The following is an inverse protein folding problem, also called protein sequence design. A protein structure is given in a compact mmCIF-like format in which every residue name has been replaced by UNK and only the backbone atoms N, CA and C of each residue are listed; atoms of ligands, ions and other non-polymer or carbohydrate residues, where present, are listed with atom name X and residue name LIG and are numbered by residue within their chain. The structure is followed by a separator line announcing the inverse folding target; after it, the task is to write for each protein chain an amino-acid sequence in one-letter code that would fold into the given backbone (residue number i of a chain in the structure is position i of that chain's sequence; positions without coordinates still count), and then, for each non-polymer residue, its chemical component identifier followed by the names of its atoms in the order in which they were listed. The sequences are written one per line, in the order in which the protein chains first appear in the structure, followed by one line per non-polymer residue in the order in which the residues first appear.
data_IF_765281816235
#
_entry.id   IF_765281816235
#
_cell.length_a   1.000
_cell.length_b   1.000
_cell.length_c   1.000
_cell.angle_alpha   90.00
_cell.angle_beta   90.00
_cell.angle_gamma   90.00
#
_symmetry.space_group_name_H-M   'P 1'
#
loop_
_entity.id
_entity.type
_entity.pdbx_description
1 polymer ?
#
# COMPACT_ATOMS: atom_id res chain seq x y z
N UNK A 1 -13.99 16.35 -46.66
CA UNK A 1 -14.67 16.93 -45.66
C UNK A 1 -15.48 15.36 -44.84
N UNK A 2 -15.40 14.52 -43.96
CA UNK A 2 -14.87 14.41 -42.59
C UNK A 2 -14.20 12.89 -42.88
N UNK A 3 -13.13 12.53 -42.11
CA UNK A 3 -13.01 11.66 -41.63
C UNK A 3 -13.08 11.32 -40.62
N UNK A 4 -14.11 10.59 -39.91
CA UNK A 4 -14.17 10.04 -38.64
C UNK A 4 -13.05 9.21 -38.11
N UNK A 5 -12.40 9.73 -37.73
CA UNK A 5 -11.08 9.03 -36.91
C UNK A 5 -11.46 8.68 -35.44
N UNK A 6 -12.09 7.49 -35.44
CA UNK A 6 -12.22 6.43 -34.56
C UNK A 6 -11.38 6.04 -33.52
N UNK A 7 -11.02 7.05 -32.69
CA UNK A 7 -10.06 7.10 -31.11
C UNK A 7 -11.02 6.21 -30.04
N UNK A 8 -10.49 4.74 -30.49
CA UNK A 8 -10.53 3.43 -30.14
C UNK A 8 -9.65 4.04 -28.46
N UNK A 9 -9.88 4.78 -27.42
CA UNK A 9 -8.90 4.79 -25.83
C UNK A 9 -9.21 3.12 -25.93
N UNK A 10 -8.34 2.72 -25.86
CA UNK A 10 -7.85 1.01 -24.93
C UNK A 10 -8.16 1.66 -23.81
N UNK A 11 -8.67 1.66 -22.35
CA UNK A 11 -8.80 1.87 -20.94
C UNK A 11 -8.51 0.81 -20.63
N UNK A 12 -7.23 0.56 -20.29
CA UNK A 12 -6.95 -0.32 -19.68
C UNK A 12 -6.84 -0.05 -18.42
N UNK A 13 -8.23 -0.78 -17.76
CA UNK A 13 -8.64 -0.93 -16.51
C UNK A 13 -7.81 -2.54 -16.28
N UNK A 14 -6.36 -1.91 -15.26
CA UNK A 14 -5.70 -1.99 -14.50
C UNK A 14 -6.46 -2.62 -13.59
N UNK A 15 -7.69 -3.46 -13.06
CA UNK A 15 -7.93 -3.79 -11.76
C UNK A 15 -7.32 -4.19 -11.17
N UNK A 16 -7.09 -3.11 -10.51
CA UNK A 16 -6.08 -3.25 -8.97
C UNK A 16 -6.81 -4.48 -8.02
N UNK A 17 -5.80 -6.10 -8.23
CA UNK A 17 -6.26 -6.97 -7.55
C UNK A 17 -5.62 -6.45 -6.28
N UNK A 18 -7.01 -6.05 -5.03
CA UNK A 18 -6.93 -5.22 -4.08
C UNK A 18 -6.23 -6.58 -2.96
N UNK A 19 -5.92 -7.39 -3.19
CA UNK A 19 -5.74 -9.23 -2.78
C UNK A 19 -4.49 -8.65 -1.90
N UNK A 20 -3.74 -7.43 -2.51
CA UNK A 20 -2.72 -7.47 -1.92
C UNK A 20 -1.77 -7.06 -0.57
N UNK A 21 -2.88 -6.37 -0.15
CA UNK A 21 -2.91 -5.90 1.52
C UNK A 21 -3.93 -6.61 2.48
N UNK A 22 -3.88 -8.25 2.25
CA UNK A 22 -4.67 -8.52 3.47
C UNK A 22 -3.91 -8.33 4.98
N UNK A 23 -4.52 -7.59 5.77
CA UNK A 23 -3.73 -7.15 7.45
C UNK A 23 -3.10 -9.04 7.77
N UNK A 24 -2.21 -9.35 7.91
CA UNK A 24 -1.80 -10.40 8.59
C UNK A 24 -2.02 -10.91 9.85
N UNK A 25 -3.48 -10.97 9.97
CA UNK A 25 -3.78 -11.55 11.04
C UNK A 25 -5.69 -11.49 11.03
N UNK A 26 -6.01 -12.22 11.08
CA UNK A 26 -7.50 -13.21 10.94
C UNK A 26 -8.20 -12.39 11.90
N UNK A 27 -8.00 -11.90 12.96
CA UNK A 27 -8.75 -11.27 14.44
C UNK A 27 -8.87 -10.23 14.38
N UNK A 28 -8.40 -9.23 13.47
CA UNK A 28 -8.19 -8.08 13.04
C UNK A 28 -9.21 -7.22 12.59
N UNK A 29 -9.61 -5.76 13.69
CA UNK A 29 -10.17 -4.99 13.53
C UNK A 29 -10.18 -4.12 11.83
N UNK A 30 -11.68 -3.70 11.27
CA UNK A 30 -11.51 -2.71 10.52
C UNK A 30 -12.07 -1.18 11.11
N UNK A 31 -11.53 -0.19 11.33
CA UNK A 31 -12.14 0.88 11.77
C UNK A 31 -11.81 1.80 10.32
N UNK A 32 -13.15 2.24 10.32
CA UNK A 32 -14.18 2.84 9.16
C UNK A 32 -14.45 4.48 9.37
N UNK A 33 -14.46 5.59 8.40
CA UNK A 33 -14.39 6.92 9.02
C UNK A 33 -15.56 7.16 7.94
N UNK A 34 -16.70 8.18 8.38
CA UNK A 34 -17.50 8.58 7.15
C UNK A 34 -16.51 9.58 5.78
N UNK A 35 -15.78 10.65 7.11
CA UNK A 35 -15.00 11.13 5.73
C UNK A 35 -13.38 10.71 6.02
N UNK A 36 -12.71 11.06 4.82
CA UNK A 36 -10.88 11.57 4.69
C UNK A 36 -10.57 12.49 5.96
N UNK A 37 -9.69 11.51 6.97
CA UNK A 37 -9.70 12.02 8.40
C UNK A 37 -8.08 13.59 7.94
N UNK A 38 -7.89 14.04 8.73
CA UNK A 38 -8.82 14.95 9.84
C UNK A 38 -9.95 15.55 8.71
N UNK A 39 -11.33 15.23 9.99
CA UNK A 39 -12.18 15.61 9.22
C UNK A 39 -12.24 17.41 8.91
N UNK A 40 -12.98 17.40 7.80
CA UNK A 40 -12.89 19.15 8.04
C UNK A 40 -11.21 20.04 7.37
N UNK A 41 -10.02 19.30 7.08
CA UNK A 41 -8.47 20.08 6.94
C UNK A 41 -8.44 20.11 5.72
N UNK A 42 -7.31 20.44 5.44
CA UNK A 42 -6.90 21.11 3.74
C UNK A 42 -6.31 19.74 2.93
N UNK A 43 -6.74 18.94 2.16
CA UNK A 43 -6.34 18.21 1.18
C UNK A 43 -4.93 18.80 0.45
N UNK A 44 -4.02 17.96 0.83
CA UNK A 44 -2.75 17.89 -0.17
C UNK A 44 -2.91 17.53 -1.57
N UNK A 45 -2.54 17.80 -2.55
CA UNK A 45 -2.35 17.48 -3.98
C UNK A 45 -0.97 16.65 -4.74
N UNK A 46 -0.27 16.79 -3.76
CA UNK A 46 1.01 16.23 -4.16
C UNK A 46 2.03 15.63 -2.76
N UNK A 47 2.41 14.80 -3.02
CA UNK A 47 3.40 14.59 -1.57
C UNK A 47 4.68 15.74 -1.21
N UNK A 48 4.56 15.93 0.05
CA UNK A 48 5.66 17.13 0.52
C UNK A 48 7.09 16.08 0.05
N UNK A 49 8.38 17.38 -0.43
CA UNK A 49 9.28 17.02 -1.04
C UNK A 49 10.04 16.29 0.12
N UNK A 50 10.30 16.22 1.88
CA UNK A 50 10.90 15.39 2.58
C UNK A 50 10.31 14.23 2.70
N UNK A 51 8.77 13.61 2.09
CA UNK A 51 8.53 11.99 2.42
C UNK A 51 9.02 11.53 0.92
N UNK A 52 9.22 12.31 0.11
CA UNK A 52 9.91 11.85 -1.37
C UNK A 52 10.92 10.75 -1.20
N UNK A 53 11.47 9.44 -1.87
CA UNK A 53 12.77 9.09 -2.19
C UNK A 53 12.37 7.48 -2.26
N UNK A 54 13.51 6.86 -1.99
CA UNK A 54 13.58 5.38 -1.96
C UNK A 54 13.74 4.71 -0.59
N UNK A 55 12.81 4.20 0.08
CA UNK A 55 12.75 3.50 1.18
C UNK A 55 12.98 2.15 1.06
N UNK A 56 13.09 1.34 2.12
CA UNK A 56 13.68 -0.12 2.37
C UNK A 56 13.15 -0.82 3.86
N UNK A 57 12.38 -1.98 3.58
CA UNK A 57 12.31 -2.89 4.98
C UNK A 57 12.78 -3.37 5.22
N UNK A 58 13.42 -4.22 6.51
CA UNK A 58 14.00 -5.37 6.54
C UNK A 58 13.78 -7.04 5.53
N UNK A 59 12.43 -6.74 4.87
CA UNK A 59 11.99 -7.67 3.90
C UNK A 59 12.57 -7.45 2.69
N UNK A 60 13.70 -6.99 2.87
CA UNK A 60 13.76 -5.65 1.40
C UNK A 60 12.71 -5.44 0.43
N UNK A 61 11.40 -4.94 0.85
CA UNK A 61 10.61 -4.39 0.13
C UNK A 61 11.09 -2.67 -0.25
N UNK A 62 10.92 -2.77 -1.01
CA UNK A 62 10.89 -1.23 -1.19
C UNK A 62 10.15 0.00 -1.70
N UNK A 63 10.22 1.08 -0.88
CA UNK A 63 8.97 1.60 -1.16
C UNK A 63 9.35 2.79 -2.07
N UNK A 64 9.08 3.35 -2.88
CA UNK A 64 9.15 4.88 -3.76
C UNK A 64 7.76 5.53 -3.67
N UNK A 65 8.53 7.04 -3.25
CA UNK A 65 7.34 7.55 -3.18
C UNK A 65 7.33 8.87 -3.95
N UNK A 66 6.73 9.15 -4.77
CA UNK A 66 6.77 9.92 -5.82
C UNK A 66 5.99 11.61 -5.54
N UNK A 67 5.40 12.35 -6.55
CA UNK A 67 4.64 13.59 -5.99
C UNK A 67 3.75 12.84 -5.77
N UNK A 68 3.07 12.18 -6.87
CA UNK A 68 1.38 11.65 -6.76
C UNK A 68 1.09 10.23 -6.47
N UNK A 69 2.00 9.79 -6.21
CA UNK A 69 2.33 8.31 -5.94
C UNK A 69 3.02 7.44 -5.13
N UNK A 70 2.52 6.52 -4.12
CA UNK A 70 3.57 5.45 -3.40
C UNK A 70 3.46 3.89 -3.90
N UNK A 71 4.27 3.73 -4.17
CA UNK A 71 4.93 2.30 -5.02
C UNK A 71 5.43 1.36 -4.30
N UNK A 72 5.19 0.11 -4.14
CA UNK A 72 5.86 -1.22 -3.36
C UNK A 72 6.67 -1.75 -4.09
N UNK A 73 7.43 -2.30 -4.37
CA UNK A 73 8.62 -3.00 -5.22
C UNK A 73 9.07 -4.03 -4.39
N UNK A 74 8.61 -5.61 -4.59
CA UNK A 74 8.72 -6.55 -3.14
C UNK A 74 9.29 -7.65 -4.69
N UNK A 75 9.84 -8.73 -3.86
CA UNK A 75 10.62 -9.68 -4.90
C UNK A 75 10.31 -11.10 -4.02
N UNK A 76 9.79 -12.06 -5.40
CA UNK A 76 10.09 -13.14 -4.68
C UNK A 76 11.02 -14.11 -5.68
N UNK A 77 11.75 -15.25 -4.40
CA UNK A 77 12.59 -15.88 -4.96
C UNK A 77 12.37 -17.13 -4.89
N UNK A 78 12.72 -18.09 -5.78
CA UNK A 78 12.25 -19.55 -6.20
C UNK A 78 13.41 -20.09 -6.87
N UNK A 79 13.76 -21.01 -6.12
CA UNK A 79 14.72 -21.92 -6.73
C UNK A 79 14.09 -23.35 -7.41
N UNK A 80 14.69 -23.42 -8.71
CA UNK A 80 14.43 -25.09 -9.49
C UNK A 80 15.63 -25.77 -9.65
N UNK A 81 15.09 -26.57 -10.06
CA UNK A 81 16.46 -27.59 -10.93
C UNK A 81 16.84 -27.34 -12.69
N UNK A 82 18.16 -27.01 -12.85
CA UNK A 82 18.32 -26.73 -14.26
C UNK A 82 17.67 -27.79 -15.37
N UNK A 83 17.35 -29.01 -14.87
CA UNK A 83 16.41 -30.00 -15.87
C UNK A 83 14.86 -29.31 -15.87
N UNK A 84 14.62 -28.29 -14.63
CA UNK A 84 13.20 -28.68 -14.87
C UNK A 84 12.60 -27.40 -15.99
N UNK A 85 13.89 -26.69 -16.62
CA UNK A 85 13.67 -25.37 -17.11
C UNK A 85 13.01 -26.16 -18.64
N UNK A 86 13.17 -27.20 -19.13
CA UNK A 86 12.44 -27.87 -20.75
C UNK A 86 10.91 -27.85 -20.72
N UNK A 87 10.78 -28.00 -19.08
CA UNK A 87 9.19 -28.71 -18.57
C UNK A 87 8.43 -27.29 -18.92
N UNK A 88 9.10 -26.12 -18.54
CA UNK A 88 8.53 -24.63 -18.63
C UNK A 88 8.15 -23.95 -19.74
N UNK A 89 8.34 -24.55 -20.71
CA UNK A 89 8.24 -24.24 -22.00
C UNK A 89 6.95 -23.78 -22.85
N UNK A 90 6.05 -24.73 -22.07
CA UNK A 90 4.83 -24.90 -22.30
C UNK A 90 3.95 -23.17 -21.93
N UNK A 91 4.50 -22.68 -20.88
CA UNK A 91 4.42 -21.64 -20.49
C UNK A 91 4.98 -20.24 -20.65
N UNK A 92 6.23 -20.53 -21.06
CA UNK A 92 7.34 -19.78 -20.97
C UNK A 92 8.21 -19.72 -21.95
N UNK A 93 8.42 -18.12 -22.79
CA UNK A 93 9.48 -18.25 -23.15
C UNK A 93 11.26 -17.86 -22.52
N UNK A 94 11.64 -18.65 -22.70
CA UNK A 94 13.02 -18.84 -22.12
C UNK A 94 14.59 -18.60 -22.74
N UNK A 95 14.96 -17.41 -22.36
CA UNK A 95 16.42 -16.55 -22.54
C UNK A 95 16.97 -16.78 -21.57
N UNK A 96 18.62 -16.40 -22.27
CA UNK A 96 19.42 -16.60 -21.49
C UNK A 96 20.01 -16.52 -19.72
N UNK A 97 19.19 -15.37 -19.31
CA UNK A 97 19.50 -14.68 -18.15
C UNK A 97 17.54 -14.07 -17.43
N UNK A 98 16.62 -14.33 -18.53
CA UNK A 98 15.28 -14.09 -18.24
C UNK A 98 14.42 -15.43 -18.69
N UNK A 99 13.54 -15.57 -18.28
CA UNK A 99 12.38 -16.38 -18.37
C UNK A 99 10.74 -15.13 -18.94
N UNK A 100 10.13 -14.90 -19.63
CA UNK A 100 9.03 -14.61 -20.28
C UNK A 100 7.39 -15.50 -19.90
N UNK A 101 6.79 -14.85 -19.21
CA UNK A 101 5.32 -15.47 -18.87
C UNK A 101 4.38 -15.19 -20.38
N UNK A 102 4.25 -16.03 -20.93
CA UNK A 102 3.83 -16.01 -22.34
C UNK A 102 2.28 -15.17 -22.45
N UNK A 103 1.77 -15.66 -21.68
CA UNK A 103 0.07 -14.85 -21.14
C UNK A 103 0.43 -13.39 -20.39
N UNK A 104 0.84 -13.01 -19.59
CA UNK A 104 1.13 -11.77 -19.34
C UNK A 104 2.21 -10.95 -19.41
N UNK A 105 3.24 -11.30 -20.55
CA UNK A 105 4.55 -10.81 -20.65
C UNK A 105 5.40 -10.24 -19.44
N UNK A 106 4.95 -11.11 -18.17
CA UNK A 106 5.63 -10.48 -16.78
C UNK A 106 7.23 -10.96 -17.05
N UNK A 107 8.26 -10.47 -16.78
CA UNK A 107 9.61 -11.18 -16.71
C UNK A 107 10.22 -11.88 -15.77
N UNK A 108 10.44 -12.89 -15.43
CA UNK A 108 11.32 -13.23 -14.34
C UNK A 108 13.30 -13.59 -14.54
N UNK A 109 13.43 -12.73 -13.98
CA UNK A 109 14.83 -12.60 -13.79
C UNK A 109 15.89 -14.17 -13.27
N UNK A 110 16.67 -14.89 -14.12
CA UNK A 110 17.13 -15.94 -13.72
C UNK A 110 18.77 -15.58 -13.56
N UNK A 111 19.22 -16.62 -12.66
CA UNK A 111 20.75 -16.63 -12.23
C UNK A 111 21.01 -18.07 -12.13
N UNK A 112 22.13 -18.63 -12.52
CA UNK A 112 22.70 -20.01 -12.15
C UNK A 112 23.39 -19.50 -10.83
N UNK A 113 22.77 -21.07 -10.19
CA UNK A 113 23.75 -21.74 -8.92
C UNK A 113 23.68 -23.23 -8.39
N UNK A 114 25.26 -23.33 -9.02
CA UNK A 114 25.68 -24.76 -8.80
C UNK A 114 24.30 -25.31 -9.95
N UNK A 115 23.86 -26.72 -9.37
CA UNK A 115 23.15 -27.25 -10.26
C UNK A 115 21.20 -26.85 -10.61
N UNK A 116 21.45 -25.54 -9.63
CA UNK A 116 20.01 -25.01 -9.93
C UNK A 116 20.18 -23.70 -10.63
N UNK A 117 19.05 -22.83 -10.56
CA UNK A 117 18.93 -21.67 -11.30
C UNK A 117 18.06 -20.87 -9.78
N UNK A 118 18.41 -20.05 -9.35
CA UNK A 118 17.97 -19.20 -8.81
C UNK A 118 16.84 -17.83 -9.88
N UNK A 119 15.35 -17.72 -9.54
CA UNK A 119 14.57 -17.16 -10.03
C UNK A 119 14.04 -16.06 -8.91
N UNK A 120 14.26 -15.14 -9.54
CA UNK A 120 13.92 -13.51 -8.97
C UNK A 120 12.18 -13.09 -10.19
N UNK A 121 10.99 -13.06 -9.64
CA UNK A 121 10.09 -12.26 -10.04
C UNK A 121 9.65 -11.13 -8.97
N UNK A 122 9.65 -9.71 -9.91
CA UNK A 122 9.78 -8.57 -9.24
C UNK A 122 8.08 -7.93 -9.40
N UNK A 123 7.84 -7.83 -8.40
CA UNK A 123 6.14 -7.07 -7.87
C UNK A 123 6.09 -5.74 -7.83
N UNK A 124 5.08 -5.33 -8.17
CA UNK A 124 4.97 -3.69 -7.96
C UNK A 124 3.59 -3.52 -7.86
N UNK A 125 3.54 -2.83 -6.98
CA UNK A 125 2.50 -2.39 -6.32
C UNK A 125 1.91 -1.09 -5.83
N UNK A 126 0.66 -0.76 -6.36
CA UNK A 126 0.41 0.86 -6.28
C UNK A 126 0.08 0.86 -4.88
N UNK A 127 0.93 1.57 -3.71
CA UNK A 127 0.32 1.55 -2.21
C UNK A 127 -0.82 2.93 -2.19
N UNK A 128 -0.32 3.58 -3.12
CA UNK A 128 -1.55 5.32 -2.84
C UNK A 128 -1.32 5.90 -4.37
N UNK A 129 -1.95 6.44 -4.62
CA UNK A 129 -2.12 7.75 -5.84
C UNK A 129 -3.23 8.26 -5.16
N UNK A 130 -3.05 9.88 -5.81
CA UNK A 130 -3.59 10.74 -5.15
C UNK A 130 -5.06 11.00 -6.43
N UNK A 131 -6.17 10.58 -5.75
CA UNK A 131 -7.56 10.42 -6.63
C UNK A 131 -8.61 10.89 -5.66
N UNK A 132 -9.99 11.18 -6.32
CA UNK A 132 -10.85 10.82 -5.64
C UNK A 132 -11.16 9.73 -4.63
N UNK A 133 -10.70 8.88 -3.96
CA UNK A 133 -11.02 7.98 -3.98
C UNK A 133 -9.67 7.62 -2.79
N UNK A 134 -8.81 8.69 -2.77
CA UNK A 134 -7.43 8.56 -2.17
C UNK A 134 -7.24 10.05 -1.87
N UNK A 135 -7.24 10.38 -0.69
CA UNK A 135 -7.24 11.63 0.13
C UNK A 135 -6.19 11.51 1.02
N UNK A 136 -4.78 12.50 0.63
CA UNK A 136 -3.97 12.95 1.83
C UNK A 136 -3.91 14.44 2.79
N UNK A 137 -4.12 14.08 4.18
CA UNK A 137 -4.36 15.31 4.93
C UNK A 137 -3.09 15.33 5.56
N UNK A 138 -2.26 16.73 5.94
CA UNK A 138 -1.40 17.00 7.14
C UNK A 138 -2.00 17.12 8.49
N UNK A 139 -1.00 16.49 9.28
CA UNK A 139 -1.78 16.53 11.13
C UNK A 139 -0.60 16.90 11.75
N UNK A 140 -0.01 17.60 12.82
CA UNK A 140 0.84 17.44 13.52
C UNK A 140 2.35 16.80 12.69
N UNK A 141 2.67 17.45 11.90
CA UNK A 141 3.98 16.83 10.68
C UNK A 141 4.11 15.73 10.44
N UNK A 142 3.04 14.69 10.49
CA UNK A 142 2.21 13.22 9.88
C UNK A 142 1.88 13.79 8.72
N UNK A 143 1.22 12.67 7.70
CA UNK A 143 0.38 12.42 6.65
C UNK A 143 -0.73 11.63 7.13
N UNK A 144 -1.88 11.79 6.99
CA UNK A 144 -2.86 10.82 7.06
C UNK A 144 -3.15 10.65 5.54
N UNK A 145 -3.04 9.18 5.14
CA UNK A 145 -3.67 8.69 4.36
C UNK A 145 -5.18 7.72 3.91
N UNK A 146 -5.62 8.92 3.76
CA UNK A 146 -7.65 8.53 3.39
C UNK A 146 -7.66 7.66 2.17
N UNK A 147 -8.28 6.08 2.10
CA UNK A 147 -8.40 5.61 1.32
C UNK A 147 -10.31 5.40 1.23
N UNK A 148 -11.30 5.54 0.33
CA UNK A 148 -12.62 4.83 0.28
C UNK A 148 -12.89 3.81 -0.12
N UNK A 149 -13.02 2.97 0.88
CA UNK A 149 -13.61 1.71 0.89
C UNK A 149 -15.19 1.75 0.74
N UNK A 150 -15.81 1.88 -0.51
CA UNK A 150 -17.67 2.03 -1.05
C UNK A 150 -17.66 3.15 -0.34
N UNK A 151 -18.82 3.52 0.58
CA UNK A 151 -18.96 4.88 1.36
C UNK A 151 -18.27 5.37 2.53
N UNK A 152 -17.33 4.14 3.11
CA UNK A 152 -16.46 4.58 3.96
C UNK A 152 -14.75 4.71 3.94
N UNK A 153 -14.68 5.05 4.73
CA UNK A 153 -13.02 5.99 4.19
C UNK A 153 -12.15 4.73 5.42
N UNK A 154 -10.63 4.05 5.01
CA UNK A 154 -9.85 3.74 5.75
C UNK A 154 -8.66 4.88 5.91
N UNK A 155 -7.84 4.29 6.86
CA UNK A 155 -6.74 5.70 7.06
C UNK A 155 -5.78 4.57 7.18
N UNK A 156 -4.35 4.99 6.54
CA UNK A 156 -2.97 4.77 7.13
C UNK A 156 -2.39 6.12 8.04
N UNK A 157 -1.32 6.39 8.80
CA UNK A 157 -0.59 7.19 9.62
C UNK A 157 0.89 7.16 8.70
N UNK A 158 1.82 8.52 8.15
CA UNK A 158 2.51 8.13 7.34
C UNK A 158 3.43 8.97 8.53
N UNK A 159 4.27 8.77 8.95
CA UNK A 159 5.46 9.91 9.68
C UNK A 159 6.57 9.03 8.82
N UNK A 160 7.55 10.63 9.35
CA UNK A 160 9.17 10.76 8.87
C UNK A 160 9.59 11.45 10.05
N UNK A 161 10.82 10.71 10.74
CA UNK A 161 11.26 11.21 11.44
C UNK A 161 12.75 10.56 10.76
N UNK A 162 13.56 12.26 10.70
CA UNK A 162 15.12 11.64 9.82
C UNK A 162 14.87 10.59 8.29
N UNK A 163 15.61 9.92 8.56
CA UNK A 163 15.62 8.88 7.10
C UNK A 163 14.58 7.66 8.02
N UNK A 164 13.79 8.12 8.82
CA UNK A 164 12.84 6.65 8.85
C UNK A 164 11.19 6.53 9.03
N UNK A 165 10.72 6.31 7.74
CA UNK A 165 9.68 5.98 7.48
C UNK A 165 8.81 5.09 8.26
N UNK A 166 7.56 5.46 8.87
CA UNK A 166 6.93 4.36 9.31
C UNK A 166 5.17 5.05 8.69
N UNK A 167 4.67 3.76 8.39
CA UNK A 167 3.32 3.39 8.14
C UNK A 167 2.91 2.88 9.53
N UNK A 168 1.69 3.90 10.28
CA UNK A 168 0.93 3.10 11.06
C UNK A 168 -0.21 2.48 10.53
N UNK A 169 -0.94 1.15 10.90
CA UNK A 169 -1.80 1.08 10.72
C UNK A 169 -2.55 0.62 12.26
N UNK A 170 -3.79 0.74 12.13
CA UNK A 170 -4.81 0.43 13.50
C UNK A 170 -5.37 0.00 13.15
N UNK A 171 -5.95 -1.50 13.73
CA UNK A 171 -6.70 -2.80 13.28
C UNK A 171 -6.46 -4.01 14.48
N UNK A 172 -6.18 -3.74 15.76
CA UNK A 172 -5.88 -4.47 17.04
C UNK A 172 -6.94 -4.24 17.53
N UNK A 173 -7.72 -5.13 17.96
CA UNK A 173 -8.97 -5.22 18.88
C UNK A 173 -8.99 -4.54 19.55
N UNK A 174 -7.62 -4.51 20.49
CA UNK A 174 -7.11 -3.36 21.73
C UNK A 174 -7.61 -1.79 20.94
N UNK A 175 -6.93 -1.72 20.42
CA UNK A 175 -7.13 -0.23 19.58
C UNK A 175 -8.75 0.21 19.63
N UNK A 176 -9.74 -0.69 19.50
CA UNK A 176 -11.07 0.11 19.86
C UNK A 176 -11.19 0.96 21.31
N UNK A 177 -10.71 0.21 22.25
CA UNK A 177 -11.10 0.46 23.63
C UNK A 177 -10.18 1.85 23.81
N UNK A 178 -9.25 2.21 23.23
CA UNK A 178 -8.27 3.15 22.86
C UNK A 178 -8.82 4.21 22.13
N UNK A 179 -9.39 4.08 21.19
CA UNK A 179 -9.99 5.09 20.50
C UNK A 179 -10.91 5.68 20.64
N UNK A 180 -12.07 4.88 21.82
CA UNK A 180 -13.22 5.52 22.40
C UNK A 180 -12.60 6.46 23.43
N UNK A 181 -11.58 6.27 24.49
CA UNK A 181 -10.97 6.65 25.42
C UNK A 181 -11.08 8.11 24.76
N UNK A 182 -10.52 8.53 23.72
CA UNK A 182 -10.44 10.43 23.16
C UNK A 182 -11.62 10.25 22.54
N UNK A 183 -12.82 9.65 22.14
CA UNK A 183 -14.15 10.05 21.33
C UNK A 183 -15.34 10.14 22.04
N UNK A 184 -16.15 11.68 21.96
CA UNK A 184 -17.07 11.25 23.09
C UNK A 184 -18.48 10.62 22.21
N UNK A 185 -18.29 10.42 21.18
CA UNK A 185 -19.46 9.30 20.27
C UNK A 185 -18.21 7.76 19.91
N UNK A 186 -18.51 7.25 20.99
CA UNK A 186 -18.24 5.32 20.72
C UNK A 186 -18.40 5.38 19.33
N UNK A 187 -17.10 4.08 19.11
CA UNK A 187 -17.64 3.48 17.61
C UNK A 187 -18.71 2.71 17.91
N UNK A 188 -19.17 2.93 16.73
CA UNK A 188 -20.43 2.20 15.87
C UNK A 188 -20.24 1.11 15.60
N UNK A 189 -20.64 -0.23 15.91
CA UNK A 189 -20.77 -1.67 15.16
C UNK A 189 -21.16 -1.49 13.50
N UNK A 190 -20.44 -1.63 12.81
CA UNK A 190 -21.05 -1.83 11.49
C UNK A 190 -21.42 -3.41 11.14
N UNK A 191 -20.52 -4.22 11.00
CA UNK A 191 -20.40 -5.87 10.96
C UNK A 191 -19.60 -6.56 12.57
N UNK A 192 -19.32 -8.01 12.60
CA UNK A 192 -18.41 -8.09 13.36
C UNK A 192 -17.25 -8.03 13.87
N UNK A 193 -16.36 -7.51 12.74
CA UNK A 193 -15.04 -7.05 12.97
C UNK A 193 -14.69 -5.84 12.40
N UNK A 194 -15.79 -5.10 11.72
CA UNK A 194 -15.56 -3.31 11.31
C UNK A 194 -16.64 -2.26 12.33
N UNK A 195 -15.92 -1.19 12.49
CA UNK A 195 -16.48 -0.47 13.61
C UNK A 195 -16.29 1.03 12.42
N UNK A 196 -17.18 1.63 12.87
CA UNK A 196 -17.30 3.31 12.40
C UNK A 196 -16.99 4.10 13.49
N UNK A 197 -15.95 5.06 13.48
CA UNK A 197 -15.53 5.77 14.39
C UNK A 197 -15.44 6.87 13.65
N UNK A 198 -16.07 8.14 14.75
CA UNK A 198 -16.23 9.58 13.86
C UNK A 198 -16.05 10.26 14.93
N UNK A 199 -14.52 11.07 14.64
CA UNK A 199 -14.00 11.94 15.18
C UNK A 199 -13.64 13.38 15.30
N UNK A 200 -14.27 13.75 15.89
CA UNK A 200 -13.78 15.23 15.35
C UNK A 200 -12.19 15.57 15.21
N UNK A 201 -12.33 16.77 14.47
CA UNK A 201 -10.97 17.24 13.96
C UNK A 201 -9.73 17.18 15.25
N UNK A 202 -10.48 17.67 16.38
CA UNK A 202 -9.65 18.28 17.81
C UNK A 202 -9.80 16.47 18.46
N UNK A 203 -10.47 15.61 18.71
CA UNK A 203 -10.44 13.82 19.03
C UNK A 203 -8.76 13.16 18.29
N UNK A 204 -9.51 13.82 16.97
CA UNK A 204 -8.53 12.84 15.84
C UNK A 204 -6.72 13.23 16.22
N UNK A 205 -6.67 14.45 16.99
CA UNK A 205 -5.42 15.12 17.95
C UNK A 205 -4.93 14.03 18.69
N UNK A 206 -5.71 14.13 19.02
CA UNK A 206 -6.17 13.03 20.88
C UNK A 206 -5.56 11.45 19.98
N UNK A 207 -6.14 10.91 19.15
CA UNK A 207 -5.95 9.47 18.52
C UNK A 207 -4.45 9.39 18.34
N UNK A 208 -3.67 10.58 18.12
CA UNK A 208 -2.42 10.68 17.07
C UNK A 208 -1.41 10.96 18.46
N UNK A 209 -1.51 11.33 20.07
CA UNK A 209 -1.32 11.07 21.39
C UNK A 209 -1.38 9.47 21.99
N UNK A 210 -2.05 8.62 21.79
CA UNK A 210 -2.28 7.37 22.13
C UNK A 210 -1.21 6.33 21.86
N UNK A 211 -0.79 5.75 23.01
CA UNK A 211 0.89 5.18 23.65
C UNK A 211 0.54 4.05 22.74
N UNK A 212 1.43 3.02 21.99
CA UNK A 212 0.82 1.52 21.69
C UNK A 212 -0.16 1.42 20.98
N UNK A 213 -0.89 2.56 20.22
CA UNK A 213 -1.90 2.63 19.27
C UNK A 213 -1.65 2.12 17.49
N UNK A 214 -1.91 0.53 17.46
CA UNK A 214 -1.99 0.05 16.02
C UNK A 214 -0.40 -0.60 15.74
N UNK A 215 -0.17 -0.93 14.85
CA UNK A 215 1.06 -1.31 14.36
C UNK A 215 1.87 -0.73 13.63
N UNK A 216 3.59 -0.58 13.38
CA UNK A 216 3.91 0.28 12.83
C UNK A 216 5.02 -0.57 12.03
N UNK A 217 4.81 -0.26 10.26
CA UNK A 217 5.84 -1.04 9.52
C UNK A 217 7.03 0.06 9.21
N UNK A 218 8.04 -0.01 9.29
CA UNK A 218 9.43 1.09 9.40
C UNK A 218 9.88 0.38 7.58
N UNK A 219 10.09 2.10 7.68
CA UNK A 219 11.35 1.42 5.98
C UNK A 219 12.58 2.93 6.33
N UNK A 220 13.68 2.75 5.99
CA UNK A 220 14.92 3.69 5.95
C UNK A 220 15.19 4.17 4.69
N UNK A 221 15.42 5.36 4.62
CA UNK A 221 15.19 5.63 3.28
C UNK A 221 17.00 5.56 2.60
N UNK A 222 16.85 5.09 1.46
CA UNK A 222 18.14 4.32 0.42
C UNK A 222 18.32 5.60 -0.54
N UNK A 223 17.59 6.26 -0.91
CA UNK A 223 17.90 7.17 -1.89
C UNK A 223 16.80 8.65 -1.72
N UNK A 224 17.10 9.58 -2.74
CA UNK A 224 16.51 10.95 -2.75
C UNK A 224 15.09 10.78 -4.04
#
# INVERSE_FOLDING_TARGET
MRKAILLIVVIIVLGSCKKARMRPCPDCFFFYFENPQPDNDVELDRFPHKFRGIYKNEDSTFLKIDEDRIIATYFAKYKIHKSEIDSMKSDYLIFKNKIIRKDSKQSIYMSPKGDSLELTEVYLDTIFRFSYNQKVKRINGQLILSTRDSVFWDIEFLSLEKNRLTFKNIYLPSDLNKLDSVTAIKAKVIDSMSYLIKPTRKEFKSILKIKNLGYDQEYKKVSN
#
